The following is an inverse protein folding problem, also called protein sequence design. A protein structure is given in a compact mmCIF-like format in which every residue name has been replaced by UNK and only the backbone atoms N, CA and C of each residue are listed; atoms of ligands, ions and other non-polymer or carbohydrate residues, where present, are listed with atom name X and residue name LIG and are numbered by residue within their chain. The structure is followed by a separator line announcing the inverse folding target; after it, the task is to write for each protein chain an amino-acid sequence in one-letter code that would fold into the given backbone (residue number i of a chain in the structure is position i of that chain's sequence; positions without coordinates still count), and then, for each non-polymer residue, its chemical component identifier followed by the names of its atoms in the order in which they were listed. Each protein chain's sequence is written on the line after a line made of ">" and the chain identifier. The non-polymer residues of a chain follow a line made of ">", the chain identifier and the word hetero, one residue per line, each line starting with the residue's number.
data_IF_293061717435
#
_entry.id   IF_293061717435
#
_cell.length_a   1.000
_cell.length_b   1.000
_cell.length_c   1.000
_cell.angle_alpha   90.00
_cell.angle_beta   90.00
_cell.angle_gamma   90.00
#
_symmetry.space_group_name_H-M   'P 1'
#
loop_
_entity.id
_entity.type
_entity.pdbx_description
1 polymer ?
#
# COMPACT_ATOMS: atom_id res chain seq x y z
N UNK A 1 -3.00 -1.56 -4.32
CA UNK A 1 -4.39 -1.54 -4.58
C UNK A 1 -5.48 -2.70 -4.13
N UNK A 2 -6.62 -2.09 -3.90
CA UNK A 2 -7.75 -2.88 -3.06
C UNK A 2 -8.00 -3.85 -3.69
N UNK A 3 -8.16 -3.94 -5.51
CA UNK A 3 -8.47 -4.89 -6.58
C UNK A 3 -7.60 -6.11 -7.00
N UNK A 4 -6.10 -5.28 -6.47
CA UNK A 4 -4.98 -6.64 -6.66
C UNK A 4 -4.50 -6.59 -8.07
N UNK A 5 -4.97 -5.00 -8.52
CA UNK A 5 -4.26 -5.16 -10.12
C UNK A 5 -2.21 -4.78 -10.45
N UNK A 6 -2.05 -4.79 -9.40
CA UNK A 6 -0.73 -4.30 -9.36
C UNK A 6 -0.44 -6.21 -9.51
N UNK A 7 0.37 -6.68 -10.15
CA UNK A 7 0.75 -8.31 -10.58
C UNK A 7 2.05 -8.32 -9.87
N UNK A 8 1.78 -9.66 -9.52
CA UNK A 8 2.97 -10.29 -8.89
C UNK A 8 5.06 -10.35 -9.57
N UNK A 9 4.49 -10.32 -10.73
CA UNK A 9 5.58 -10.81 -12.05
C UNK A 9 5.40 -8.90 -12.95
N UNK A 10 6.46 -8.10 -12.62
CA UNK A 10 7.12 -7.29 -12.75
C UNK A 10 7.34 -7.18 -14.32
N UNK A 11 6.92 -6.46 -15.05
CA UNK A 11 7.22 -6.35 -16.79
C UNK A 11 7.48 -4.67 -16.62
N UNK A 12 8.99 -4.33 -17.34
CA UNK A 12 8.97 -2.92 -18.13
C UNK A 12 8.68 -2.61 -19.08
N UNK A 13 7.69 -1.59 -18.68
CA UNK A 13 6.23 -1.19 -19.52
C UNK A 13 6.41 -1.14 -21.21
N UNK A 14 8.19 -0.66 -21.18
CA UNK A 14 8.82 -0.14 -22.46
C UNK A 14 9.01 -1.20 -23.32
N UNK A 15 10.18 -2.05 -22.89
CA UNK A 15 10.38 -3.07 -23.29
C UNK A 15 9.78 -4.44 -23.28
N UNK A 16 8.34 -4.55 -22.11
CA UNK A 16 8.05 -5.97 -22.27
C UNK A 16 8.98 -6.70 -21.48
N UNK A 17 9.74 -6.87 -20.94
CA UNK A 17 10.88 -7.59 -20.93
C UNK A 17 10.68 -7.61 -19.53
N UNK A 18 10.56 -9.24 -18.51
CA UNK A 18 10.30 -9.46 -17.04
C UNK A 18 11.65 -8.99 -16.56
N UNK A 19 11.48 -8.00 -15.55
CA UNK A 19 12.12 -7.29 -14.78
C UNK A 19 12.25 -8.02 -13.08
N UNK A 20 10.76 -8.55 -12.84
CA UNK A 20 10.88 -9.60 -11.65
C UNK A 20 9.99 -10.49 -12.06
N UNK A 21 10.61 -11.56 -11.66
CA UNK A 21 9.78 -12.69 -12.24
C UNK A 21 8.04 -12.89 -11.38
N UNK A 22 8.62 -12.75 -9.82
CA UNK A 22 7.23 -13.08 -8.70
C UNK A 22 8.00 -12.19 -7.69
N UNK A 23 6.95 -11.40 -6.99
CA UNK A 23 7.10 -10.70 -5.60
C UNK A 23 7.62 -9.39 -5.89
N UNK A 24 6.97 -8.61 -7.34
CA UNK A 24 7.31 -7.50 -8.09
C UNK A 24 5.97 -6.30 -7.57
N UNK A 25 4.87 -6.91 -6.66
CA UNK A 25 3.73 -6.19 -7.06
C UNK A 25 3.90 -4.46 -6.41
N UNK A 26 4.89 -4.66 -5.34
CA UNK A 26 5.06 -3.15 -5.09
C UNK A 26 5.36 -2.04 -5.97
N UNK A 27 7.05 -2.97 -6.82
CA UNK A 27 7.45 -2.40 -8.03
C UNK A 27 6.13 -2.18 -9.27
N UNK A 28 5.00 -3.20 -9.67
CA UNK A 28 4.23 -2.88 -10.22
C UNK A 28 2.65 -1.87 -9.79
N UNK A 29 3.00 -1.94 -8.10
CA UNK A 29 2.15 -0.66 -7.74
C UNK A 29 2.59 0.89 -7.86
N UNK A 30 4.33 0.57 -8.02
CA UNK A 30 4.58 1.95 -7.87
C UNK A 30 4.79 3.09 -8.78
N UNK A 31 4.92 2.28 -10.31
CA UNK A 31 4.13 2.95 -11.06
C UNK A 31 2.70 3.25 -12.00
N UNK A 32 1.98 2.91 -11.15
CA UNK A 32 0.49 2.77 -11.67
C UNK A 32 0.28 5.16 -11.24
N UNK A 33 0.33 5.04 -10.08
CA UNK A 33 -0.12 6.60 -10.35
C UNK A 33 0.84 7.57 -11.06
N UNK A 34 1.99 7.39 -11.57
CA UNK A 34 2.72 8.41 -12.30
C UNK A 34 2.42 8.59 -13.51
N UNK A 35 1.50 7.77 -14.14
CA UNK A 35 0.66 7.50 -15.56
C UNK A 35 -0.56 7.65 -15.69
N UNK A 36 -1.15 7.64 -14.21
CA UNK A 36 -2.66 7.71 -13.89
C UNK A 36 -3.54 9.17 -13.88
N UNK A 37 -4.21 9.06 -15.15
CA UNK A 37 -4.81 10.69 -15.06
C UNK A 37 -5.60 11.13 -14.08
N UNK A 38 -6.27 10.40 -13.18
CA UNK A 38 -6.75 10.97 -12.29
C UNK A 38 -6.39 10.71 -11.16
N UNK A 39 -4.91 10.29 -10.67
CA UNK A 39 -4.09 10.52 -9.68
C UNK A 39 -2.78 11.44 -10.19
N UNK A 40 -1.68 11.20 -10.61
CA UNK A 40 -0.67 12.13 -10.96
C UNK A 40 -0.28 12.35 -12.28
N UNK A 41 -0.89 12.20 -13.26
CA UNK A 41 -0.32 12.02 -14.67
C UNK A 41 -1.29 13.40 -15.33
N UNK A 42 -0.97 14.05 -16.50
CA UNK A 42 -1.54 14.79 -17.16
C UNK A 42 -1.82 13.50 -18.52
N UNK A 43 -2.83 14.37 -18.86
CA UNK A 43 -3.78 13.54 -20.15
C UNK A 43 -2.19 13.50 -20.93
N UNK A 44 -2.22 11.98 -21.27
CA UNK A 44 -1.13 11.48 -22.61
C UNK A 44 0.64 11.66 -22.05
N UNK A 45 0.50 11.89 -20.99
CA UNK A 45 1.98 11.65 -20.28
C UNK A 45 2.90 9.79 -20.56
N UNK A 46 3.74 9.97 -20.74
CA UNK A 46 4.25 8.72 -21.24
C UNK A 46 5.18 8.87 -20.18
N UNK A 47 6.05 7.66 -19.93
CA UNK A 47 7.34 7.66 -19.71
C UNK A 47 8.68 8.17 -19.64
N UNK A 48 8.69 8.34 -21.30
CA UNK A 48 9.95 9.62 -21.85
C UNK A 48 9.22 10.64 -21.38
N UNK A 49 8.31 11.26 -20.88
CA UNK A 49 8.44 12.72 -20.76
C UNK A 49 8.66 12.68 -19.38
N UNK A 50 7.94 11.48 -18.52
CA UNK A 50 8.39 11.21 -17.01
C UNK A 50 9.92 11.77 -16.65
N UNK A 51 10.71 10.53 -17.27
CA UNK A 51 12.06 10.40 -17.07
C UNK A 51 12.85 11.66 -17.84
N UNK A 52 12.35 12.39 -18.43
CA UNK A 52 13.30 13.72 -18.94
C UNK A 52 12.65 14.84 -17.49
N UNK A 53 11.39 14.46 -17.09
CA UNK A 53 10.91 15.63 -16.04
C UNK A 53 12.05 15.44 -15.21
N UNK A 54 11.97 14.36 -14.52
CA UNK A 54 12.77 13.52 -12.92
C UNK A 54 14.87 13.80 -13.61
N UNK A 55 15.40 13.86 -15.18
CA UNK A 55 16.34 14.29 -14.99
C UNK A 55 16.36 15.76 -14.83
N UNK A 56 15.31 16.45 -15.37
CA UNK A 56 15.41 18.21 -15.35
C UNK A 56 15.37 18.70 -13.58
N UNK A 57 14.20 17.45 -12.84
CA UNK A 57 14.14 18.18 -11.84
C UNK A 57 15.22 18.39 -10.54
N UNK A 58 15.39 19.06 -9.52
CA UNK A 58 16.43 19.07 -8.84
C UNK A 58 15.65 17.86 -7.24
N UNK A 59 16.60 17.14 -6.57
CA UNK A 59 15.77 16.40 -5.69
C UNK A 59 15.39 17.07 -4.41
N UNK A 60 14.26 16.92 -4.13
CA UNK A 60 14.23 17.96 -2.80
C UNK A 60 13.90 18.92 -2.59
N UNK A 61 13.90 19.70 -3.78
CA UNK A 61 14.18 21.41 -3.67
C UNK A 61 13.43 22.31 -3.18
N UNK A 62 12.34 21.64 -2.64
CA UNK A 62 11.16 22.39 -1.17
C UNK A 62 11.42 22.05 -0.12
N UNK A 63 12.00 20.80 0.24
CA UNK A 63 12.07 20.67 1.47
C UNK A 63 13.10 21.45 2.40
N UNK A 64 12.81 21.83 3.15
CA UNK A 64 13.48 22.98 4.41
C UNK A 64 14.34 22.10 5.49
N UNK A 65 13.59 20.77 5.95
CA UNK A 65 14.37 20.24 6.82
C UNK A 65 14.84 18.49 6.86
N UNK A 66 15.78 18.79 5.81
CA UNK A 66 16.42 17.41 5.51
C UNK A 66 17.29 16.53 7.08
N UNK A 67 17.44 15.22 6.79
CA UNK A 67 18.25 14.80 8.24
C UNK A 67 19.49 14.82 7.06
N UNK A 68 20.41 14.76 8.57
CA UNK A 68 21.69 15.11 7.78
C UNK A 68 22.47 13.87 7.00
N UNK A 69 22.14 12.80 6.82
CA UNK A 69 22.45 11.62 5.83
C UNK A 69 21.84 12.30 4.34
N UNK A 70 20.84 12.54 4.18
CA UNK A 70 20.26 13.09 3.40
C UNK A 70 20.62 13.78 2.77
N UNK A 71 21.28 15.27 3.59
CA UNK A 71 21.79 16.48 2.97
C UNK A 71 23.18 16.06 2.51
N UNK A 72 24.41 15.30 3.37
CA UNK A 72 25.62 14.74 2.62
C UNK A 72 25.12 13.82 1.36
N UNK A 73 24.14 13.23 0.85
CA UNK A 73 24.25 12.77 -0.23
C UNK A 73 24.13 13.67 -1.07
N UNK A 74 23.05 14.34 -1.08
CA UNK A 74 22.87 15.59 -1.90
C UNK A 74 23.47 16.69 -2.43
N UNK A 75 24.79 16.68 -1.26
CA UNK A 75 25.94 17.28 -1.81
C UNK A 75 27.01 17.02 -3.07
N UNK A 76 27.32 15.59 -2.41
CA UNK A 76 27.83 14.04 -3.42
C UNK A 76 27.35 14.04 -4.68
N UNK A 77 25.74 14.31 -4.78
CA UNK A 77 24.85 14.24 -5.99
C UNK A 77 23.78 14.66 -6.37
N UNK A 78 23.75 15.79 -6.89
CA UNK A 78 22.82 17.10 -6.76
C UNK A 78 21.94 17.07 -7.61
N UNK A 79 21.52 15.85 -8.67
CA UNK A 79 20.88 15.66 -9.45
C UNK A 79 20.13 14.27 -9.31
N UNK A 80 18.90 13.88 -9.89
CA UNK A 80 18.77 12.43 -10.23
C UNK A 80 19.61 11.91 -10.72
N UNK A 81 19.98 12.24 -12.55
CA UNK A 81 20.42 11.57 -12.99
C UNK A 81 22.38 11.25 -12.12
N UNK A 82 22.63 12.15 -11.45
CA UNK A 82 24.04 11.54 -10.04
C UNK A 82 23.46 10.11 -9.40
N UNK A 83 22.14 10.63 -8.33
CA UNK A 83 21.67 9.92 -7.54
C UNK A 83 21.39 8.17 -8.39
N UNK A 84 20.54 8.46 -10.01
CA UNK A 84 20.55 6.71 -10.50
C UNK A 84 21.89 6.42 -10.61
N UNK A 85 23.06 7.24 -11.30
CA UNK A 85 24.35 6.62 -11.10
C UNK A 85 24.90 5.88 -10.10
N UNK A 86 24.76 6.84 -8.77
CA UNK A 86 24.76 5.84 -7.59
C UNK A 86 24.32 4.69 -7.49
N UNK A 87 23.24 4.75 -7.49
CA UNK A 87 22.14 3.58 -7.36
C UNK A 87 22.52 2.75 -8.43
N UNK A 88 22.32 2.55 -9.84
CA UNK A 88 22.43 1.66 -10.70
C UNK A 88 23.35 1.49 -12.03
N UNK A 89 24.64 2.50 -11.43
CA UNK A 89 25.96 2.13 -12.21
C UNK A 89 25.90 3.42 -13.54
N UNK A 90 24.79 3.93 -14.25
CA UNK A 90 24.40 4.39 -14.83
C UNK A 90 23.26 5.72 -14.79
N UNK A 91 23.15 6.85 -15.83
CA UNK A 91 22.74 8.17 -15.27
C UNK A 91 21.34 7.37 -15.66
N UNK A 92 20.81 6.80 -16.69
CA UNK A 92 19.71 6.46 -17.29
C UNK A 92 18.59 6.46 -16.46
N UNK A 93 17.42 6.85 -16.23
CA UNK A 93 15.91 7.30 -15.55
C UNK A 93 15.27 6.52 -16.02
N UNK A 94 15.03 5.02 -16.26
CA UNK A 94 14.08 4.42 -16.56
C UNK A 94 13.02 3.76 -15.96
N UNK A 95 11.63 3.45 -16.14
CA UNK A 95 10.30 3.33 -15.59
C UNK A 95 10.81 2.29 -14.56
N UNK A 96 11.62 0.97 -14.52
CA UNK A 96 12.23 -0.32 -13.88
C UNK A 96 13.33 0.54 -12.73
N UNK A 97 14.18 1.54 -13.06
CA UNK A 97 14.47 1.85 -12.04
C UNK A 97 13.83 2.80 -11.39
N UNK A 98 12.86 3.32 -11.93
CA UNK A 98 11.85 4.50 -10.97
C UNK A 98 11.16 3.56 -9.88
N UNK A 99 10.88 1.96 -10.05
CA UNK A 99 9.95 1.52 -9.91
C UNK A 99 10.73 0.87 -8.60
N UNK A 100 12.26 0.42 -8.54
CA UNK A 100 12.85 -0.29 -7.71
C UNK A 100 13.19 1.05 -6.52
N UNK A 101 13.80 2.15 -6.87
CA UNK A 101 14.00 3.49 -6.10
C UNK A 101 12.68 3.72 -5.30
N UNK A 102 11.53 3.90 -5.90
CA UNK A 102 10.36 3.80 -5.25
C UNK A 102 9.79 2.78 -3.90
N UNK A 103 9.95 1.84 -4.85
CA UNK A 103 9.90 0.56 -4.06
C UNK A 103 10.76 -0.05 -2.74
N UNK A 104 11.80 0.38 -3.02
CA UNK A 104 12.56 0.11 -1.79
C UNK A 104 13.33 1.29 -1.04
N UNK A 105 12.54 2.15 -1.33
CA UNK A 105 12.05 2.80 0.50
C UNK A 105 10.72 2.75 0.55
N UNK A 106 9.95 2.36 -0.03
CA UNK A 106 8.63 2.13 0.97
C UNK A 106 8.49 0.75 1.48
N UNK A 107 10.06 -0.23 1.15
CA UNK A 107 10.63 -1.35 1.83
C UNK A 107 11.26 -1.11 3.56
N UNK A 108 11.00 0.68 3.67
CA UNK A 108 11.78 0.41 4.96
C UNK A 108 10.61 1.49 5.66
N UNK A 109 9.32 1.57 5.64
CA UNK A 109 8.36 2.45 5.82
C UNK A 109 7.47 1.07 6.63
N UNK A 110 8.41 0.20 7.75
CA UNK A 110 7.57 -0.85 8.55
C UNK A 110 7.51 -0.35 9.46
N UNK A 111 5.57 -0.36 10.04
CA UNK A 111 5.71 0.11 11.29
C UNK A 111 5.57 -1.37 12.14
N UNK A 112 6.76 -1.22 13.26
CA UNK A 112 7.45 -2.49 13.63
C UNK A 112 7.44 -2.24 14.96
N UNK A 113 7.59 -0.96 15.33
CA UNK A 113 7.53 -0.91 17.14
C UNK A 113 6.28 -0.22 17.42
N UNK A 114 4.86 -1.28 17.71
CA UNK A 114 3.82 -0.99 18.05
C UNK A 114 4.01 -1.78 19.58
N UNK A 115 3.28 -1.49 20.16
CA UNK A 115 2.95 -2.11 21.67
C UNK A 115 2.91 -3.80 21.33
N UNK A 116 2.17 -4.04 20.39
CA UNK A 116 2.05 -5.52 20.25
C UNK A 116 3.48 -6.15 19.69
N UNK A 117 3.95 -5.64 18.89
CA UNK A 117 5.32 -6.30 18.58
C UNK A 117 6.28 -6.25 19.90
N UNK A 118 6.38 -5.16 21.19
CA UNK A 118 6.94 -5.24 21.91
C UNK A 118 6.16 -6.68 22.82
N UNK A 119 4.86 -6.90 22.95
CA UNK A 119 4.39 -7.47 23.65
C UNK A 119 5.04 -9.04 22.99
N UNK A 120 4.78 -9.01 21.74
CA UNK A 120 5.71 -10.41 20.76
C UNK A 120 7.02 -10.55 21.11
N UNK A 121 7.99 -9.55 21.43
CA UNK A 121 9.49 -9.47 21.86
C UNK A 121 9.37 -9.83 23.94
N UNK A 122 7.93 -9.88 24.25
CA UNK A 122 8.49 -10.33 25.60
C UNK A 122 8.57 -8.75 26.74
N UNK A 123 8.04 -7.95 25.92
CA UNK A 123 8.31 -6.89 27.05
C UNK A 123 7.04 -6.35 28.31
N UNK A 124 7.29 -6.43 29.31
CA UNK A 124 6.69 -6.01 30.57
C UNK A 124 6.11 -5.39 30.20
N UNK A 125 4.43 -5.72 30.56
CA UNK A 125 3.65 -4.55 30.45
C UNK A 125 3.04 -3.41 29.21
N UNK A 126 3.86 -3.95 28.13
CA UNK A 126 3.68 -3.68 26.47
C UNK A 126 1.97 -3.72 26.04
N UNK A 127 1.07 -4.17 26.76
CA UNK A 127 0.19 -4.71 26.46
C UNK A 127 -0.72 -4.44 27.70
N UNK A 128 -1.93 -3.88 27.80
CA UNK A 128 -2.88 -3.65 29.25
C UNK A 128 -3.49 -4.71 29.27
N UNK A 129 -4.23 -5.15 30.47
CA UNK A 129 -4.93 -6.21 30.27
C UNK A 129 -6.37 -6.27 30.12
N UNK A 130 -6.88 -5.22 29.46
CA UNK A 130 -7.56 -5.10 28.01
C UNK A 130 -7.31 -5.49 27.23
N UNK A 131 -6.02 -5.05 26.44
CA UNK A 131 -5.75 -5.22 25.22
C UNK A 131 -5.22 -6.47 25.19
N UNK A 132 -4.65 -7.38 26.08
CA UNK A 132 -4.46 -8.59 25.97
C UNK A 132 -5.67 -9.59 26.02
N UNK A 133 -7.36 -8.99 26.29
CA UNK A 133 -8.56 -9.93 26.24
C UNK A 133 -9.39 -9.77 24.68
N UNK A 134 -8.32 -8.11 24.17
CA UNK A 134 -9.10 -7.86 22.84
C UNK A 134 -7.93 -8.56 21.85
N UNK A 135 -6.63 -9.00 22.29
CA UNK A 135 -6.17 -9.69 21.32
C UNK A 135 -6.19 -10.98 20.88
N UNK A 136 -7.24 -11.63 22.47
CA UNK A 136 -7.56 -13.45 22.70
C UNK A 136 -9.01 -13.14 21.43
N UNK A 137 -9.85 -12.53 22.00
CA UNK A 137 -11.14 -11.99 21.32
C UNK A 137 -10.84 -12.05 19.60
N UNK A 138 -9.95 -11.01 19.11
CA UNK A 138 -9.36 -10.91 17.90
C UNK A 138 -9.13 -11.97 17.26
N UNK A 139 -8.24 -13.29 17.94
CA UNK A 139 -7.79 -13.98 17.45
C UNK A 139 -8.48 -15.61 17.49
N UNK A 140 -9.48 -15.13 18.20
CA UNK A 140 -10.52 -16.88 18.63
C UNK A 140 -11.83 -16.41 18.55
N UNK A 141 -12.54 -15.75 19.50
CA UNK A 141 -13.88 -15.65 18.99
C UNK A 141 -14.43 -14.52 18.24
N UNK A 142 -13.74 -13.46 17.18
CA UNK A 142 -14.42 -12.65 17.11
C UNK A 142 -13.79 -12.80 15.19
N UNK A 143 -12.88 -13.91 15.38
CA UNK A 143 -12.04 -14.62 14.16
C UNK A 143 -11.80 -13.87 13.06
N UNK A 144 -11.19 -12.58 13.36
CA UNK A 144 -10.26 -11.72 12.53
C UNK A 144 -9.37 -11.84 12.31
N UNK A 145 -8.75 -12.53 13.00
CA UNK A 145 -7.26 -13.12 12.49
C UNK A 145 -7.62 -14.09 11.34
N UNK A 146 -8.46 -14.24 11.14
CA UNK A 146 -8.61 -15.15 9.60
C UNK A 146 -8.17 -14.69 8.65
N UNK A 147 -8.60 -13.24 8.40
CA UNK A 147 -8.23 -12.42 7.13
C UNK A 147 -6.92 -11.70 7.82
N UNK A 148 -7.49 -10.88 8.98
CA UNK A 148 -6.14 -10.43 9.40
C UNK A 148 -4.88 -10.81 10.29
N UNK A 149 -4.24 -11.82 9.58
CA UNK A 149 -3.72 -12.39 10.37
C UNK A 149 -1.97 -11.99 10.49
N UNK A 150 -1.34 -12.19 11.99
CA UNK A 150 -0.34 -11.69 12.47
C UNK A 150 0.68 -11.93 11.53
N UNK A 151 2.09 -11.37 11.67
CA UNK A 151 2.06 -10.02 11.71
C UNK A 151 1.87 -9.04 10.93
N UNK A 152 1.46 -9.11 10.04
CA UNK A 152 0.94 -8.14 9.21
C UNK A 152 -0.58 -7.83 9.02
N UNK A 153 -0.90 -8.41 9.81
CA UNK A 153 -2.15 -8.12 10.38
C UNK A 153 -3.47 -8.22 8.61
N UNK A 154 -2.86 -8.66 7.82
CA UNK A 154 -3.57 -9.39 6.79
C UNK A 154 -2.82 -10.89 5.95
N UNK A 155 -4.38 -11.63 5.61
CA UNK A 155 -3.63 -12.62 4.40
C UNK A 155 -3.22 -12.15 3.34
N UNK A 156 -3.71 -11.25 2.53
CA UNK A 156 -3.03 -10.39 1.22
C UNK A 156 -4.35 -11.64 0.53
N UNK A 157 -5.32 -12.24 0.59
CA UNK A 157 -6.54 -12.85 0.00
C UNK A 157 -7.46 -11.52 -0.31
N UNK A 158 -8.20 -11.98 -1.21
CA UNK A 158 -9.43 -11.08 -1.54
C UNK A 158 -11.07 -11.67 -0.88
N UNK A 159 -11.55 -10.60 -0.41
CA UNK A 159 -13.11 -10.98 0.62
C UNK A 159 -14.10 -9.86 0.27
N UNK A 160 -15.19 -10.55 0.30
CA UNK A 160 -16.47 -9.98 -0.50
C UNK A 160 -16.64 -9.62 1.10
N UNK A 161 -17.05 -8.17 2.02
CA UNK A 161 -17.64 -7.85 3.35
C UNK A 161 -19.43 -7.20 2.57
N UNK A 162 -19.60 -7.37 1.66
CA UNK A 162 -20.87 -7.04 0.92
C UNK A 162 -21.58 -5.65 1.87
N UNK A 163 -20.79 -4.55 1.60
CA UNK A 163 -20.91 -3.34 2.32
C UNK A 163 -21.04 -2.19 1.76
N UNK A 164 -21.34 -2.66 0.51
CA UNK A 164 -22.05 -1.87 -0.71
C UNK A 164 -22.38 -2.79 -1.74
N UNK A 165 -23.40 -2.44 -2.88
CA UNK A 165 -23.85 -3.36 -4.09
C UNK A 165 -22.55 -3.59 -5.12
N UNK A 166 -22.34 -4.71 -5.32
CA UNK A 166 -21.07 -4.90 -6.06
C UNK A 166 -21.03 -3.85 -7.32
N UNK A 167 -22.41 -3.69 -7.76
CA UNK A 167 -22.77 -2.40 -8.54
C UNK A 167 -21.67 -1.11 -8.83
N UNK A 168 -21.43 -0.67 -7.58
CA UNK A 168 -20.84 0.32 -7.44
C UNK A 168 -19.21 0.52 -7.83
N UNK A 169 -18.70 -1.30 -7.43
CA UNK A 169 -17.80 -1.18 -7.40
C UNK A 169 -17.21 -2.93 -7.26
N UNK A 170 -17.27 -3.48 -8.88
CA UNK A 170 -16.94 -4.63 -8.74
C UNK A 170 -15.73 -5.70 -8.51
N UNK A 171 -14.98 -4.52 -7.90
CA UNK A 171 -13.32 -5.25 -6.93
C UNK A 171 -12.37 -6.45 -7.71
N UNK A 172 -12.43 -6.84 -7.20
CA UNK A 172 -11.58 -7.84 -7.55
C UNK A 172 -11.63 -8.58 -9.39
N UNK A 173 -13.01 -8.50 -9.28
CA UNK A 173 -13.47 -9.14 -10.97
C UNK A 173 -13.24 -8.23 -11.69
N UNK A 174 -12.65 -6.88 -11.55
CA UNK A 174 -12.26 -5.80 -12.62
C UNK A 174 -11.02 -6.33 -13.24
N UNK A 175 -10.55 -7.07 -12.30
CA UNK A 175 -9.01 -7.53 -12.49
C UNK A 175 -8.65 -8.75 -13.61
N UNK A 176 -9.87 -9.75 -12.95
CA UNK A 176 -10.02 -11.29 -12.60
C UNK A 176 -10.94 -11.74 -14.33
N UNK A 177 -11.75 -10.69 -14.37
CA UNK A 177 -12.76 -11.18 -15.01
C UNK A 177 -13.57 -12.46 -14.48
N UNK A 178 -13.76 -12.82 -13.59
CA UNK A 178 -14.22 -13.93 -12.93
C UNK A 178 -15.34 -13.29 -12.29
N UNK A 179 -16.74 -14.10 -12.37
CA UNK A 179 -17.89 -13.55 -12.07
C UNK A 179 -17.52 -13.42 -10.36
N UNK A 180 -17.37 -14.43 -9.80
CA UNK A 180 -17.10 -15.08 -8.38
C UNK A 180 -16.17 -14.25 -7.96
N UNK A 181 -15.27 -13.14 -8.65
CA UNK A 181 -14.35 -12.41 -7.63
C UNK A 181 -15.07 -11.38 -7.30
N UNK A 182 -16.38 -10.76 -8.22
CA UNK A 182 -17.02 -9.37 -7.64
C UNK A 182 -17.10 -9.56 -6.22
N UNK A 183 -17.17 -8.17 -5.71
CA UNK A 183 -17.49 -7.46 -4.86
C UNK A 183 -15.81 -7.17 -3.52
N UNK A 184 -15.59 -8.33 -4.28
CA UNK A 184 -13.99 -8.75 -3.56
C UNK A 184 -12.95 -7.63 -3.83
N UNK A 185 -12.57 -7.57 -2.47
CA UNK A 185 -11.42 -6.66 -2.17
C UNK A 185 -9.93 -7.74 -1.32
N UNK A 186 -8.74 -6.73 -1.56
CA UNK A 186 -8.04 -7.51 -0.74
C UNK A 186 -7.69 -6.91 0.33
N UNK A 187 -7.58 -7.77 1.35
CA UNK A 187 -7.17 -7.52 3.11
C UNK A 187 -6.32 -6.53 3.33
N UNK A 188 -6.42 -5.37 3.88
CA UNK A 188 -5.22 -4.24 4.30
C UNK A 188 -4.88 -5.02 5.41
N UNK A 189 -3.89 -4.26 5.47
CA UNK A 189 -3.29 -4.23 6.98
C UNK A 189 -3.30 -3.12 7.61
N UNK A 190 -3.55 -3.86 9.25
CA UNK A 190 -4.51 -3.25 10.15
C UNK A 190 -2.98 -2.50 10.83
N UNK A 191 -2.21 -2.72 10.69
CA UNK A 191 -0.89 -1.56 11.44
C UNK A 191 -1.47 -0.07 10.89
N UNK A 192 -0.97 0.59 12.19
CA UNK A 192 -1.67 1.62 12.36
C UNK A 192 -3.05 2.28 11.82
N UNK A 193 -3.62 1.18 11.75
CA UNK A 193 -5.08 1.59 11.47
C UNK A 193 -6.03 2.41 12.24
N UNK A 194 -5.48 2.84 13.37
CA UNK A 194 -6.23 3.93 14.40
C UNK A 194 -5.94 5.46 13.84
N UNK A 195 -4.14 5.62 13.07
CA UNK A 195 -4.43 6.47 12.46
C UNK A 195 -5.20 6.84 11.58
N UNK A 196 -5.54 6.24 11.27
CA UNK A 196 -6.14 6.47 9.54
C UNK A 196 -7.92 7.01 9.93
N UNK A 197 -8.58 8.10 9.07
CA UNK A 197 -9.89 8.52 9.33
C UNK A 197 -10.92 8.24 8.25
N UNK A 198 -10.42 7.13 7.55
CA UNK A 198 -11.01 5.99 6.36
C UNK A 198 -10.69 4.89 6.32
N UNK A 199 -11.86 4.32 6.35
CA UNK A 199 -11.56 3.08 6.48
C UNK A 199 -12.60 2.04 5.11
N UNK A 200 -12.24 1.05 4.65
CA UNK A 200 -12.77 0.06 3.56
C UNK A 200 -12.07 0.66 2.54
N UNK A 201 -12.09 0.25 1.00
CA UNK A 201 -11.97 0.32 -0.30
C UNK A 201 -12.48 1.88 -0.80
N UNK A 202 -13.89 2.41 -0.13
CA UNK A 202 -14.77 3.40 -0.73
C UNK A 202 -14.45 4.50 0.37
N UNK A 203 -14.02 4.25 1.42
CA UNK A 203 -13.32 5.48 2.41
C UNK A 203 -14.63 5.07 3.28
N UNK A 204 -15.93 4.73 3.48
CA UNK A 204 -16.77 4.65 4.23
C UNK A 204 -17.08 5.80 5.09
N UNK A 205 -17.83 6.92 4.49
CA UNK A 205 -18.00 8.28 5.11
C UNK A 205 -18.61 8.44 6.26
N UNK A 206 -19.67 7.13 6.10
CA UNK A 206 -20.72 7.31 7.49
C UNK A 206 -20.00 6.74 8.84
N UNK A 207 -18.82 6.16 8.25
CA UNK A 207 -17.77 5.79 9.96
C UNK A 207 -17.38 6.74 10.57
N UNK A 208 -17.05 7.32 11.58
CA UNK A 208 -17.25 8.29 12.06
C UNK A 208 -15.80 7.80 13.03
N UNK A 209 -15.30 6.48 13.45
CA UNK A 209 -14.26 6.04 14.23
C UNK A 209 -14.10 4.39 14.08
N UNK A 210 -13.30 3.88 14.32
CA UNK A 210 -13.17 2.60 14.37
C UNK A 210 -13.41 1.98 15.12
N UNK A 211 -14.44 2.13 16.09
CA UNK A 211 -15.51 1.21 16.57
C UNK A 211 -16.77 0.94 15.80
N UNK A 212 -16.74 2.54 15.17
CA UNK A 212 -18.00 1.76 14.22
C UNK A 212 -17.92 1.18 13.01
N UNK A 213 -16.49 1.29 12.32
CA UNK A 213 -16.07 -0.15 11.60
C UNK A 213 -15.79 -1.25 12.06
N UNK A 214 -15.37 -1.58 13.52
CA UNK A 214 -15.95 -3.03 14.00
C UNK A 214 -17.05 -3.58 14.59
N UNK A 215 -17.76 -2.35 14.91
CA UNK A 215 -19.23 -2.93 15.13
C UNK A 215 -20.21 -3.17 13.60
N UNK A 216 -19.67 -3.17 12.83
CA UNK A 216 -20.28 -3.70 11.26
C UNK A 216 -19.84 -5.35 10.90
N UNK A 217 -18.58 -5.67 12.02
CA UNK A 217 -18.58 -6.94 11.40
C UNK A 217 -19.33 -7.76 13.10
N UNK A 218 -19.95 -7.20 14.19
CA UNK A 218 -20.85 -7.74 15.03
C UNK A 218 -22.14 -7.52 14.30
N UNK A 219 -22.63 -6.79 13.38
CA UNK A 219 -24.56 -6.52 13.49
C UNK A 219 -24.35 -7.92 12.20
N UNK A 220 -23.48 -8.40 11.56
CA UNK A 220 -23.60 -9.12 10.42
C UNK A 220 -23.02 -8.30 9.27
N UNK A 221 -21.84 -8.71 8.60
CA UNK A 221 -21.52 -8.32 7.03
C UNK A 221 -22.52 -8.56 6.45
N UNK A 222 -23.55 -7.64 5.62
CA UNK A 222 -24.41 -8.00 4.42
C UNK A 222 -25.88 -7.58 4.71
N UNK A 223 -25.70 -6.88 5.97
CA UNK A 223 -27.38 -6.15 6.53
C UNK A 223 -26.98 -4.98 5.78
N UNK A 224 -26.97 -4.35 4.42
CA UNK A 224 -26.94 -3.32 3.45
C UNK A 224 -26.93 -2.22 3.73
N UNK A 225 -25.48 -0.82 3.93
CA UNK A 225 -25.98 0.24 4.13
C UNK A 225 -26.80 0.72 2.94
N UNK A 226 -27.78 -0.06 2.24
CA UNK A 226 -28.94 0.24 1.80
C UNK A 226 -29.47 1.69 2.31
N UNK A 227 -29.00 2.76 1.91
CA UNK A 227 -30.04 3.77 2.21
C UNK A 227 -28.85 5.20 1.68
#
# INVERSE_FOLDING_TARGET
>A
FWDGRATSKFTDPLTGATAIASGGALESQSLGPLLSDVEMAEPARGFADLSARIASARPLALATNLPQDVQVALQSHPTYPDLFTQAFGTADITPVRIAFALATYQRTLVADRTPWDDFQRGVPGALTAPQQRGMVAFETTAACAVCHTPPLFANNNYHALALRPSSEDIGRAAVTGYPWDEGKFKTPSLRNVALRNHWFHNGAPQMQDLRDTVAIYGTGVGGGFDN
#
